data_IF_961523375185
#
_entry.id   IF_961523375185
#
_cell.length_a   1.000
_cell.length_b   1.000
_cell.length_c   1.000
_cell.angle_alpha   90.00
_cell.angle_beta   90.00
_cell.angle_gamma   90.00
#
_symmetry.space_group_name_H-M   'P 1'
#
loop_
_entity.id
_entity.type
_entity.pdbx_description
1 polymer ?
#
# COMPACT_ATOMS: atom_id res chain seq x y z
N UNK A 1 14.04 -18.64 30.42
CA UNK A 1 14.00 -16.87 30.15
C UNK A 1 15.19 -16.28 29.08
N UNK A 2 15.05 -15.69 28.54
CA UNK A 2 16.43 -15.20 27.95
C UNK A 2 15.61 -13.47 27.76
N UNK A 3 17.35 -12.84 27.97
CA UNK A 3 17.05 -11.50 28.28
C UNK A 3 18.02 -11.17 26.92
N UNK A 4 17.15 -9.98 26.38
CA UNK A 4 17.38 -9.49 25.51
C UNK A 4 18.19 -7.44 26.05
N UNK A 5 19.52 -7.23 25.62
CA UNK A 5 19.82 -5.96 25.51
C UNK A 5 20.27 -4.99 24.77
N UNK A 6 19.24 -4.06 23.82
CA UNK A 6 20.06 -3.43 23.36
C UNK A 6 20.60 -2.03 23.76
N UNK A 7 21.78 -1.60 23.20
CA UNK A 7 22.53 -0.58 23.32
C UNK A 7 23.26 -0.44 22.37
N UNK A 8 23.06 0.40 21.75
CA UNK A 8 24.19 1.39 20.66
C UNK A 8 23.04 2.61 20.17
N UNK A 9 23.76 3.62 20.93
CA UNK A 9 23.57 5.08 20.15
C UNK A 9 25.28 5.25 20.09
N UNK A 10 25.28 5.92 18.90
CA UNK A 10 26.26 7.58 19.60
C UNK A 10 25.34 8.90 18.27
N UNK A 11 25.42 9.75 19.19
CA UNK A 11 24.68 11.55 18.82
C UNK A 11 25.69 11.24 17.75
N UNK A 12 25.50 12.34 16.62
CA UNK A 12 26.64 13.52 16.12
C UNK A 12 25.15 14.45 16.18
N UNK A 13 26.22 15.52 16.34
CA UNK A 13 25.60 17.08 16.16
C UNK A 13 26.46 17.67 15.17
N UNK A 14 25.74 17.97 13.67
CA UNK A 14 26.26 19.01 13.17
C UNK A 14 25.09 20.40 12.63
N UNK A 15 26.03 21.58 13.01
CA UNK A 15 25.32 23.08 13.26
C UNK A 15 25.97 23.25 11.95
N UNK A 16 25.67 24.50 11.25
CA UNK A 16 25.22 25.43 10.23
C UNK A 16 24.41 24.49 9.10
N UNK A 17 23.64 25.59 8.09
CA UNK A 17 24.18 27.08 8.14
C UNK A 17 22.31 27.56 7.60
N UNK A 18 21.81 29.03 8.23
CA UNK A 18 21.21 29.98 7.88
C UNK A 18 19.84 30.17 6.97
N UNK A 19 18.97 30.86 7.30
CA UNK A 19 17.98 31.21 6.73
C UNK A 19 18.95 32.36 5.28
N UNK A 20 18.08 32.35 4.26
CA UNK A 20 16.35 33.02 3.98
C UNK A 20 15.43 32.28 3.31
N UNK A 21 14.00 33.37 2.65
CA UNK A 21 14.01 34.33 2.90
C UNK A 21 12.18 34.35 2.93
N UNK A 22 11.16 34.88 3.27
CA UNK A 22 10.40 35.61 2.77
C UNK A 22 9.00 34.35 2.29
N UNK A 23 8.09 34.02 3.46
CA UNK A 23 6.41 33.68 3.08
C UNK A 23 5.61 34.90 2.14
N UNK A 24 5.60 34.62 0.91
CA UNK A 24 3.92 35.24 0.15
C UNK A 24 3.00 34.88 0.66
N UNK A 25 1.77 35.25 1.48
CA UNK A 25 0.38 35.26 1.41
C UNK A 25 -0.02 34.32 0.33
N UNK A 26 -0.18 33.63 -0.11
CA UNK A 26 -1.52 32.73 -0.70
C UNK A 26 -2.29 32.79 -0.40
N UNK A 27 -3.33 34.33 -0.58
CA UNK A 27 -4.76 33.86 -0.70
C UNK A 27 -5.22 33.05 -1.91
N UNK A 28 -5.30 31.69 -1.21
CA UNK A 28 -6.10 30.54 -2.21
C UNK A 28 -7.72 31.12 -2.44
N UNK A 29 -8.20 31.46 -2.25
CA UNK A 29 -9.66 31.53 -3.27
C UNK A 29 -9.89 30.67 -4.18
N UNK A 30 -9.87 28.99 -3.63
CA UNK A 30 -10.21 28.07 -4.35
C UNK A 30 -12.01 27.88 -3.99
N UNK A 31 -12.75 27.66 -5.05
CA UNK A 31 -14.07 27.45 -5.04
C UNK A 31 -14.73 26.46 -4.37
N UNK A 32 -15.88 26.47 -3.64
CA UNK A 32 -16.72 25.19 -3.05
C UNK A 32 -16.91 24.38 -4.14
N UNK A 33 -16.78 23.27 -4.60
CA UNK A 33 -17.23 22.45 -5.29
C UNK A 33 -16.65 21.16 -4.03
N UNK A 34 -17.25 21.14 -3.06
CA UNK A 34 -17.41 19.92 -2.36
C UNK A 34 -18.19 18.31 -3.18
N UNK A 35 -17.55 18.02 -3.68
CA UNK A 35 -17.31 16.46 -4.21
C UNK A 35 -17.94 15.51 -3.51
N UNK A 36 -19.34 15.27 -3.34
CA UNK A 36 -19.85 14.64 -2.74
C UNK A 36 -18.89 13.27 -2.62
N UNK A 37 -17.20 13.03 -2.65
CA UNK A 37 -17.03 11.75 -2.93
C UNK A 37 -17.57 10.50 -2.13
N UNK A 38 -18.30 9.61 -2.58
CA UNK A 38 -18.35 8.49 -1.54
C UNK A 38 -17.25 8.24 -0.72
N UNK A 39 -17.06 7.59 0.67
CA UNK A 39 -16.35 7.21 0.94
C UNK A 39 -16.30 5.64 1.00
N UNK A 40 -15.82 4.74 -0.17
CA UNK A 40 -15.66 3.78 0.53
C UNK A 40 -14.77 3.14 1.63
N UNK A 41 -15.31 2.33 2.56
CA UNK A 41 -14.45 1.95 3.91
C UNK A 41 -14.11 0.95 4.04
N UNK A 42 -14.32 -0.13 3.10
CA UNK A 42 -13.54 -1.32 2.96
C UNK A 42 -13.90 -2.25 1.69
N UNK A 43 -13.49 -3.01 0.69
CA UNK A 43 -13.80 -3.38 -0.19
C UNK A 43 -13.34 -5.44 0.03
N UNK A 44 -14.92 -5.82 0.06
CA UNK A 44 -14.97 -7.29 0.23
C UNK A 44 -14.02 -8.27 -0.81
N UNK A 45 -12.75 -8.51 -0.46
CA UNK A 45 -11.89 -9.69 -1.37
C UNK A 45 -12.15 -10.76 -1.08
N UNK A 46 -12.32 -11.76 -2.09
CA UNK A 46 -12.44 -13.52 -1.74
C UNK A 46 -10.88 -13.75 -2.68
N UNK A 47 -9.94 -14.45 -2.01
CA UNK A 47 -8.84 -15.22 -2.02
C UNK A 47 -9.36 -16.84 -2.29
N UNK A 48 -8.75 -17.67 -4.06
CA UNK A 48 -8.84 -18.44 -3.98
C UNK A 48 -7.66 -19.00 -4.02
N UNK A 49 -7.05 -20.01 -2.80
CA UNK A 49 -5.57 -20.51 -2.54
C UNK A 49 -5.19 -21.85 -1.99
N UNK A 50 -4.77 -22.63 -1.99
CA UNK A 50 -4.74 -24.34 -2.01
C UNK A 50 -6.17 -25.02 -2.27
N UNK A 51 -7.28 -24.59 -3.19
CA UNK A 51 -8.26 -25.07 -2.69
C UNK A 51 -9.49 -24.55 -1.24
N UNK A 52 -8.49 -23.67 -0.99
CA UNK A 52 -9.30 -22.79 0.12
C UNK A 52 -10.08 -21.17 -0.35
N UNK A 53 -11.05 -20.78 0.02
CA UNK A 53 -11.96 -19.86 -0.29
C UNK A 53 -11.65 -18.74 1.06
N UNK A 54 -10.93 -17.98 1.01
CA UNK A 54 -10.94 -16.59 2.33
C UNK A 54 -11.92 -15.37 1.58
N UNK A 55 -12.28 -14.96 2.61
CA UNK A 55 -13.04 -13.48 2.69
C UNK A 55 -11.99 -12.55 3.33
N UNK A 56 -11.48 -11.48 2.76
CA UNK A 56 -11.46 -10.35 3.42
C UNK A 56 -12.08 -9.50 3.39
N UNK A 57 -11.34 -7.88 4.48
CA UNK A 57 -12.26 -6.36 4.16
C UNK A 57 -10.88 -6.02 3.68
N UNK A 58 -10.35 -5.57 3.09
CA UNK A 58 -9.36 -4.72 2.29
C UNK A 58 -9.35 -3.29 2.31
N UNK A 59 -8.75 -2.20 3.11
CA UNK A 59 -9.16 -0.65 3.26
C UNK A 59 -9.01 -0.27 1.87
N UNK A 60 -9.72 1.03 1.01
CA UNK A 60 -9.02 1.53 0.03
C UNK A 60 -7.61 1.87 -0.45
N UNK A 61 -6.95 2.05 0.84
CA UNK A 61 -5.49 2.52 0.73
C UNK A 61 -4.51 1.50 1.05
N UNK A 62 -5.03 0.48 1.21
CA UNK A 62 -4.59 -1.04 1.66
C UNK A 62 -4.33 -1.89 0.53
N UNK A 63 -3.12 -2.62 0.57
CA UNK A 63 -2.54 -3.45 -0.73
C UNK A 63 -3.31 -5.29 -0.48
N UNK A 64 -3.94 -5.90 -1.49
CA UNK A 64 -4.56 -7.02 -1.09
C UNK A 64 -3.65 -8.11 -0.17
N UNK A 65 -2.36 -7.98 -1.04
CA UNK A 65 -1.20 -8.64 0.20
C UNK A 65 -0.82 -8.38 0.95
N UNK A 66 -1.02 -7.51 1.79
CA UNK A 66 -0.68 -6.75 3.19
C UNK A 66 -1.66 -7.24 3.63
N UNK A 67 -2.84 -7.23 3.26
CA UNK A 67 -4.57 -7.76 4.09
C UNK A 67 -4.39 -9.34 4.33
N UNK A 68 -4.07 -10.19 3.13
CA UNK A 68 -3.90 -11.57 3.14
C UNK A 68 -2.81 -12.02 4.75
N UNK A 69 -1.76 -11.34 4.35
CA UNK A 69 -0.78 -11.66 5.42
C UNK A 69 -0.90 -11.56 6.90
N UNK A 70 -1.46 -10.35 6.98
CA UNK A 70 -1.76 -9.55 8.55
C UNK A 70 -3.21 -10.55 8.55
N UNK A 71 -3.51 -11.09 7.91
CA UNK A 71 -5.13 -12.55 8.46
C UNK A 71 -4.27 -13.54 8.06
N UNK A 72 -2.83 -14.24 8.44
CA UNK A 72 -2.04 -15.09 8.44
C UNK A 72 -2.60 -16.05 7.35
N UNK A 73 -2.60 -15.11 6.20
CA UNK A 73 -2.78 -16.38 4.63
C UNK A 73 -1.64 -16.67 4.40
N UNK A 74 -0.95 -17.99 4.18
CA UNK A 74 0.33 -17.73 3.66
C UNK A 74 0.25 -18.27 1.97
N UNK A 75 0.51 -16.94 1.12
CA UNK A 75 0.37 -16.67 -0.18
C UNK A 75 2.06 -16.86 -0.34
N UNK A 76 2.59 -16.75 -1.87
CA UNK A 76 3.10 -16.75 -2.22
C UNK A 76 3.88 -14.97 -2.22
N UNK A 77 4.87 -15.05 -1.83
CA UNK A 77 5.64 -13.74 -1.64
C UNK A 77 7.22 -13.23 -1.65
N UNK A 78 7.49 -12.24 -2.52
CA UNK A 78 8.77 -11.95 -1.56
C UNK A 78 9.34 -10.31 -1.69
N UNK A 79 9.39 -9.60 -2.76
CA UNK A 79 9.68 -7.93 -2.38
C UNK A 79 8.79 -7.40 -2.37
N UNK A 80 7.52 -7.44 -2.28
CA UNK A 80 6.57 -6.60 -1.17
C UNK A 80 6.63 -5.14 -2.14
N UNK A 81 7.40 -4.98 -3.76
CA UNK A 81 7.25 -3.85 -4.03
C UNK A 81 7.13 -4.00 -5.19
N UNK A 82 6.28 -5.11 -5.63
CA UNK A 82 5.47 -5.19 -6.79
C UNK A 82 6.32 -5.57 -8.30
N UNK A 83 7.33 -5.86 -8.31
CA UNK A 83 8.58 -5.64 -9.12
C UNK A 83 8.97 -7.33 -9.58
N UNK A 84 9.10 -8.28 -8.44
CA UNK A 84 9.33 -9.83 -8.62
C UNK A 84 8.68 -10.88 -8.95
N UNK A 85 7.85 -10.51 -9.46
CA UNK A 85 6.35 -11.17 -10.63
C UNK A 85 6.26 -12.73 -9.16
N UNK A 86 6.70 -12.59 -8.33
CA UNK A 86 6.18 -14.04 -7.19
C UNK A 86 4.79 -14.24 -6.90
N UNK A 87 4.18 -12.83 -7.01
CA UNK A 87 2.85 -12.70 -6.39
C UNK A 87 1.39 -12.58 -7.44
N UNK A 88 1.79 -12.25 -8.78
CA UNK A 88 1.11 -12.61 -9.22
C UNK A 88 -0.41 -13.29 -9.08
N UNK A 89 -1.71 -13.01 -9.05
CA UNK A 89 -2.54 -13.58 -8.69
C UNK A 89 -3.93 -13.69 -9.80
N UNK A 90 -4.18 -14.40 -10.52
CA UNK A 90 -5.77 -14.51 -11.82
C UNK A 90 -6.67 -13.72 -11.19
N UNK A 91 -7.51 -12.79 -11.96
CA UNK A 91 -8.65 -11.93 -11.60
C UNK A 91 -9.66 -12.98 -11.55
N UNK A 92 -10.24 -13.59 -11.29
CA UNK A 92 -11.76 -14.35 -11.56
C UNK A 92 -13.00 -13.52 -12.22
N UNK A 93 -12.99 -12.07 -11.35
CA UNK A 93 -14.17 -11.49 -11.18
C UNK A 93 -13.94 -9.85 -10.28
N UNK A 94 -14.47 -8.79 -10.94
CA UNK A 94 -14.21 -7.41 -10.16
C UNK A 94 -13.30 -6.53 -11.43
N UNK A 95 -13.00 -5.57 -10.80
CA UNK A 95 -11.51 -4.45 -10.91
C UNK A 95 -10.64 -4.40 -9.76
N UNK A 96 -9.51 -4.63 -10.51
CA UNK A 96 -8.57 -4.05 -9.34
C UNK A 96 -7.53 -2.73 -9.96
N UNK A 97 -6.95 -2.08 -9.13
CA UNK A 97 -6.18 -1.31 -9.34
C UNK A 97 -4.60 -1.89 -9.27
N UNK A 98 -4.03 -1.73 -10.01
CA UNK A 98 -2.31 -2.41 -10.83
C UNK A 98 -1.12 -1.07 -11.29
N UNK A 99 -1.46 -0.07 -11.14
CA UNK A 99 -0.50 0.82 -11.65
C UNK A 99 0.94 0.42 -10.72
N UNK A 100 1.05 0.11 -9.80
CA UNK A 100 2.14 0.00 -9.06
C UNK A 100 3.13 -1.25 -9.50
N UNK A 101 2.42 -1.93 -9.71
CA UNK A 101 2.83 -3.32 -10.45
C UNK A 101 3.69 -2.66 -11.35
N UNK A 102 4.43 -4.29 -11.82
CA UNK A 102 5.38 -4.20 -13.19
C UNK A 102 4.69 -5.39 -14.34
N UNK A 103 3.54 -5.42 -14.15
CA UNK A 103 2.72 -6.30 -15.12
C UNK A 103 2.74 -5.40 -16.40
N UNK A 104 2.82 -6.28 -17.72
CA UNK A 104 2.09 -5.69 -18.75
C UNK A 104 0.98 -5.35 -18.89
N UNK A 105 0.18 -4.38 -19.84
CA UNK A 105 -0.93 -4.33 -20.06
C UNK A 105 -1.52 -5.39 -20.55
N UNK A 106 -1.12 -5.98 -21.56
CA UNK A 106 -1.50 -7.26 -22.22
C UNK A 106 -1.50 -8.69 -20.66
N UNK A 107 -0.88 -8.08 -20.06
CA UNK A 107 -1.17 -9.26 -18.91
C UNK A 107 -2.43 -9.23 -17.88
N UNK A 108 -2.26 -7.66 -17.84
CA UNK A 108 -3.59 -6.99 -16.82
C UNK A 108 -5.71 -7.09 -17.11
N UNK A 109 -5.05 -7.06 -18.76
CA UNK A 109 -6.38 -7.26 -19.55
C UNK A 109 -6.74 -8.60 -19.65
N UNK A 110 -6.32 -9.76 -19.64
CA UNK A 110 -6.49 -10.90 -19.54
C UNK A 110 -6.74 -11.65 -17.72
N UNK A 111 -6.76 -11.09 -17.05
CA UNK A 111 -6.67 -10.99 -15.83
C UNK A 111 -5.73 -12.48 -15.05
#
# INVERSE_FOLDING_TARGET
MATLCFTSSPSFTLAKQLLPTKLPSLKLNYGTGRSLKTIVRSYKVVIEHEGQSTELEVEPDETILSKALDSGLSVPYDCMLGVCMTCPAKLISGTVDQSEGMLSDDVVERG
#
